data_IF_898720651447
#
_entry.id   IF_898720651447
#
_cell.length_a   1.000
_cell.length_b   1.000
_cell.length_c   1.000
_cell.angle_alpha   90.00
_cell.angle_beta   90.00
_cell.angle_gamma   90.00
#
_symmetry.space_group_name_H-M   'P 1'
#
loop_
_entity.id
_entity.type
_entity.pdbx_description
1 polymer ?
#
# COMPACT_ATOMS: atom_id res chain seq x y z
N UNK A 1 5.08 -3.70 -22.33
CA UNK A 1 5.92 -4.39 -21.66
C UNK A 1 5.07 -5.66 -21.42
N UNK A 2 5.69 -6.56 -21.24
CA UNK A 2 4.52 -7.96 -20.88
C UNK A 2 4.50 -7.48 -19.44
N UNK A 3 3.33 -8.19 -19.18
CA UNK A 3 2.55 -8.22 -17.45
C UNK A 3 3.11 -9.50 -17.32
N UNK A 4 3.79 -9.94 -16.23
CA UNK A 4 4.20 -10.89 -15.63
C UNK A 4 3.83 -11.52 -14.46
N UNK A 5 2.56 -12.49 -14.42
CA UNK A 5 2.28 -13.13 -13.00
C UNK A 5 3.30 -13.70 -12.39
N UNK A 6 4.11 -14.01 -11.57
CA UNK A 6 4.68 -14.99 -10.46
C UNK A 6 4.17 -14.87 -9.13
N UNK A 7 4.93 -16.12 -8.61
CA UNK A 7 4.80 -16.48 -7.11
C UNK A 7 5.53 -15.96 -5.98
N UNK A 8 6.05 -15.52 -6.37
CA UNK A 8 7.55 -14.30 -5.90
C UNK A 8 6.66 -13.34 -5.09
N UNK A 9 7.20 -13.66 -3.70
CA UNK A 9 6.51 -12.35 -2.88
C UNK A 9 7.48 -11.19 -2.09
N UNK A 10 6.81 -10.39 -1.75
CA UNK A 10 7.70 -9.14 -1.52
C UNK A 10 7.44 -9.03 0.20
N UNK A 11 8.24 -9.00 1.23
CA UNK A 11 8.15 -8.35 2.48
C UNK A 11 7.96 -6.64 1.85
N UNK A 12 7.08 -6.26 3.17
CA UNK A 12 6.84 -4.80 2.87
C UNK A 12 7.88 -4.02 2.79
N UNK A 13 9.39 -4.47 3.60
CA UNK A 13 10.46 -3.91 3.25
C UNK A 13 10.96 -3.88 2.27
N UNK A 14 11.02 -5.26 1.64
CA UNK A 14 11.47 -5.51 0.04
C UNK A 14 11.05 -4.31 -0.98
N UNK A 15 9.08 -4.30 -0.72
CA UNK A 15 8.74 -3.65 -1.56
C UNK A 15 9.03 -2.24 -1.39
N UNK A 16 9.29 -1.70 -0.25
CA UNK A 16 9.87 -0.12 -0.05
C UNK A 16 10.90 -0.24 -0.95
N UNK A 17 11.63 -1.33 -0.61
CA UNK A 17 13.42 -0.23 -1.48
C UNK A 17 12.88 -1.02 -3.35
N UNK A 18 12.45 -1.76 -3.43
CA UNK A 18 11.92 -1.45 -4.55
C UNK A 18 10.83 -0.43 -5.61
N UNK A 19 10.26 0.10 -4.55
CA UNK A 19 9.48 1.11 -4.93
C UNK A 19 10.74 2.85 -5.21
N UNK A 20 11.36 2.48 -4.04
CA UNK A 20 12.46 3.42 -4.03
C UNK A 20 13.46 3.71 -5.56
N UNK A 21 14.03 2.08 -5.83
CA UNK A 21 14.66 1.98 -6.67
C UNK A 21 14.12 2.58 -8.14
N UNK A 22 12.65 1.94 -7.94
CA UNK A 22 11.99 2.36 -9.46
C UNK A 22 11.49 3.62 -9.66
N UNK A 23 11.28 4.23 -8.66
CA UNK A 23 10.48 5.69 -8.31
C UNK A 23 10.28 6.47 -7.84
N UNK A 24 12.07 6.39 -7.08
CA UNK A 24 12.27 7.15 -6.12
C UNK A 24 12.67 8.15 -6.65
N UNK A 25 13.09 9.11 -7.56
CA UNK A 25 13.46 9.68 -8.28
C UNK A 25 12.31 10.94 -8.73
N UNK A 26 11.13 9.91 -9.15
CA UNK A 26 10.30 10.64 -9.84
C UNK A 26 9.39 10.94 -8.38
N UNK A 27 9.29 10.30 -7.42
CA UNK A 27 8.19 10.54 -6.82
C UNK A 27 9.17 11.70 -5.87
N UNK A 28 10.00 11.89 -5.74
CA UNK A 28 10.81 13.20 -5.16
C UNK A 28 10.88 14.45 -5.86
N UNK A 29 10.64 14.22 -7.07
CA UNK A 29 10.37 15.52 -8.06
C UNK A 29 9.09 15.89 -7.72
N UNK A 30 8.16 14.66 -7.60
CA UNK A 30 6.80 15.15 -7.38
C UNK A 30 6.16 15.83 -6.23
N UNK A 31 6.57 15.52 -4.85
CA UNK A 31 6.93 15.23 -3.76
C UNK A 31 5.81 14.77 -3.17
N UNK A 32 5.77 15.35 -1.89
CA UNK A 32 4.75 14.46 -1.09
C UNK A 32 3.10 15.06 -1.31
N UNK A 33 2.86 16.17 -1.62
CA UNK A 33 1.41 16.34 -1.91
C UNK A 33 1.28 15.59 -3.02
N UNK A 34 2.09 16.38 -4.26
CA UNK A 34 1.21 15.13 -5.46
C UNK A 34 1.23 13.89 -5.81
N UNK A 35 1.69 13.07 -4.40
CA UNK A 35 2.17 11.53 -4.52
C UNK A 35 1.22 11.23 -3.91
N UNK A 36 0.65 11.98 -2.64
CA UNK A 36 -0.46 11.81 -1.55
C UNK A 36 -1.71 11.78 -2.54
N UNK A 37 -1.55 12.52 -3.86
CA UNK A 37 -3.07 13.08 -4.45
C UNK A 37 -3.06 11.84 -5.27
N UNK A 38 -2.12 11.52 -6.18
CA UNK A 38 -1.92 10.18 -6.81
C UNK A 38 -2.71 8.86 -5.85
N UNK A 39 -2.26 8.75 -4.61
CA UNK A 39 -2.55 7.44 -3.76
C UNK A 39 -4.10 8.17 -3.72
N UNK A 40 -5.09 9.06 -3.18
CA UNK A 40 -6.50 9.56 -3.57
C UNK A 40 -6.76 8.48 -4.43
N UNK A 41 -6.66 8.91 -5.43
CA UNK A 41 -7.18 8.98 -7.13
C UNK A 41 -6.93 7.42 -7.31
N UNK A 42 -6.20 6.50 -6.73
CA UNK A 42 -5.71 5.03 -7.04
C UNK A 42 -6.87 4.49 -5.85
N UNK A 43 -7.11 5.30 -4.76
CA UNK A 43 -8.09 4.22 -3.86
C UNK A 43 -9.68 5.09 -4.84
N UNK A 44 -9.64 5.70 -5.34
CA UNK A 44 -10.81 5.58 -6.66
C UNK A 44 -11.11 4.52 -7.32
N UNK A 45 -10.31 4.51 -7.76
CA UNK A 45 -9.90 3.55 -8.62
C UNK A 45 -10.20 2.15 -8.30
N UNK A 46 -9.69 1.53 -7.12
CA UNK A 46 -9.98 0.76 -5.99
C UNK A 46 -11.83 0.51 -5.79
N UNK A 47 -12.22 1.85 -5.85
CA UNK A 47 -13.68 1.64 -5.36
C UNK A 47 -14.77 1.08 -6.83
N UNK A 48 -14.07 1.71 -7.96
CA UNK A 48 -14.80 1.62 -9.56
C UNK A 48 -14.42 0.47 -9.76
N UNK A 49 -12.96 -0.81 -9.18
CA UNK A 49 -13.13 -1.79 -9.41
C UNK A 49 -14.11 -2.82 -8.87
N UNK A 50 -14.44 -2.48 -7.40
CA UNK A 50 -14.99 -2.90 -6.25
C UNK A 50 -16.84 -2.95 -7.19
N UNK A 51 -17.27 -2.03 -7.77
CA UNK A 51 -18.25 -2.41 -8.38
C UNK A 51 -18.44 -2.84 -10.02
N UNK A 52 -16.97 -3.43 -10.64
CA UNK A 52 -17.34 -3.87 -11.79
C UNK A 52 -16.61 -5.89 -11.21
N UNK A 53 -16.74 -5.72 -10.10
CA UNK A 53 -16.01 -7.17 -9.52
C UNK A 53 -15.43 -8.14 -10.34
N UNK A 54 -14.57 -7.69 -10.71
CA UNK A 54 -12.81 -8.16 -11.49
C UNK A 54 -12.02 -8.41 -10.75
N UNK A 55 -12.07 -9.93 -10.28
CA UNK A 55 -11.00 -10.06 -9.16
C UNK A 55 -9.89 -9.53 -10.08
N UNK A 56 -9.00 -9.73 -11.67
CA UNK A 56 -8.07 -9.15 -11.63
C UNK A 56 -7.74 -8.13 -11.76
N UNK A 57 -8.61 -6.94 -11.98
CA UNK A 57 -8.74 -5.66 -12.00
C UNK A 57 -8.79 -5.15 -10.84
N UNK A 58 -9.11 -5.96 -9.59
CA UNK A 58 -8.86 -5.52 -8.05
C UNK A 58 -7.78 -6.02 -7.50
N UNK A 59 -6.66 -6.78 -7.99
CA UNK A 59 -5.70 -7.10 -7.78
C UNK A 59 -4.81 -6.27 -8.47
N UNK A 60 -4.98 -5.79 -9.27
CA UNK A 60 -4.14 -4.54 -10.36
C UNK A 60 -4.56 -3.27 -9.26
N UNK A 61 -5.53 -3.12 -9.18
CA UNK A 61 -6.08 -1.70 -8.75
C UNK A 61 -5.31 -1.51 -7.13
N UNK A 62 -5.79 -2.71 -6.18
CA UNK A 62 -4.88 -3.09 -4.88
C UNK A 62 -3.60 -3.00 -4.70
N UNK A 63 -2.87 -2.90 -5.89
CA UNK A 63 -1.54 -3.55 -6.01
C UNK A 63 -0.89 -1.97 -6.63
N UNK A 64 -1.77 -1.34 -7.24
CA UNK A 64 -0.72 0.00 -7.82
C UNK A 64 -1.49 1.16 -6.36
N UNK A 65 -2.53 1.43 -5.13
CA UNK A 65 -3.10 1.50 -4.48
C UNK A 65 -1.39 1.30 -3.16
N UNK A 66 -1.56 0.34 -3.09
CA UNK A 66 -0.15 -0.20 -2.32
C UNK A 66 1.36 0.18 -2.82
N UNK A 67 1.32 0.35 -3.80
CA UNK A 67 2.48 0.97 -4.56
C UNK A 67 2.78 2.91 -3.92
N UNK A 68 1.51 3.18 -4.05
CA UNK A 68 1.49 4.54 -4.16
C UNK A 68 1.43 5.17 -2.25
N UNK A 69 0.78 3.96 -1.66
CA UNK A 69 0.76 4.30 -0.06
C UNK A 69 2.55 3.91 0.11
N UNK A 70 3.23 3.31 -0.47
CA UNK A 70 4.72 2.95 -0.39
C UNK A 70 5.30 4.30 -0.88
N UNK A 71 4.96 4.98 -2.10
CA UNK A 71 6.18 6.20 -2.13
C UNK A 71 5.39 7.05 -1.58
N UNK A 72 4.49 7.21 -0.47
CA UNK A 72 4.12 8.17 0.50
C UNK A 72 5.22 7.93 1.23
N UNK A 73 4.85 6.51 1.98
CA UNK A 73 6.10 6.37 3.54
C UNK A 73 7.65 6.69 2.74
N UNK A 74 8.13 6.34 1.59
CA UNK A 74 9.45 6.61 1.14
C UNK A 74 9.13 8.17 1.55
N UNK A 75 9.01 8.45 1.33
CA UNK A 75 8.83 10.52 1.06
C UNK A 75 9.28 10.89 2.15
N UNK A 76 8.44 10.14 3.31
CA UNK A 76 8.09 11.04 4.71
C UNK A 76 9.52 10.16 5.50
N UNK A 77 9.96 9.22 4.91
CA UNK A 77 10.49 8.49 6.09
C UNK A 77 10.17 7.06 7.06
N UNK A 78 8.71 6.96 6.51
CA UNK A 78 8.07 5.78 7.65
C UNK A 78 8.81 4.57 7.08
N UNK A 79 8.39 3.40 7.84
CA UNK A 79 9.31 2.30 7.76
C UNK A 79 8.00 1.47 7.43
N UNK A 80 7.76 0.90 6.95
CA UNK A 80 6.48 -0.14 6.82
C UNK A 80 6.44 -0.92 7.42
N UNK A 81 7.36 -1.45 7.52
CA UNK A 81 7.57 -2.62 8.53
C UNK A 81 7.52 -2.03 10.34
N UNK A 82 8.02 -1.53 10.45
CA UNK A 82 7.58 -0.99 12.11
C UNK A 82 6.15 0.05 12.11
N UNK A 83 5.44 0.22 11.03
CA UNK A 83 4.38 0.65 10.85
C UNK A 83 3.39 -0.33 11.40
N UNK A 84 3.72 -1.57 10.63
CA UNK A 84 2.69 -2.52 10.28
C UNK A 84 3.08 -3.26 12.20
N UNK A 85 4.29 -2.76 12.82
CA UNK A 85 4.55 -3.73 14.27
C UNK A 85 3.42 -4.12 15.13
N UNK A 86 3.04 -3.16 14.89
CA UNK A 86 1.40 -2.52 16.07
C UNK A 86 0.64 -3.67 16.24
N UNK A 87 0.49 -4.29 14.83
CA UNK A 87 -0.95 -5.22 14.49
C UNK A 87 -0.23 -6.64 15.15
N UNK A 88 0.98 -7.22 15.60
CA UNK A 88 1.72 -7.88 15.72
C UNK A 88 0.97 -9.12 16.55
N UNK A 89 0.52 -8.12 17.63
CA UNK A 89 -0.61 -9.18 18.85
C UNK A 89 -1.81 -9.35 18.50
N UNK A 90 -2.36 -8.92 17.78
CA UNK A 90 -3.79 -8.62 17.35
C UNK A 90 -3.93 -7.02 17.64
N UNK A 91 -5.27 -6.48 18.01
CA UNK A 91 -5.83 -5.01 17.70
C UNK A 91 -5.20 -4.27 19.03
N UNK A 92 -4.33 -3.41 18.55
CA UNK A 92 -3.20 -2.59 19.27
C UNK A 92 -3.86 -1.63 19.97
N UNK A 93 -5.42 -1.69 19.92
CA UNK A 93 -6.14 -0.85 20.88
C UNK A 93 -6.53 -1.99 21.96
N UNK A 94 -7.09 -3.08 22.04
CA UNK A 94 -7.81 -4.26 23.33
C UNK A 94 -6.68 -4.96 22.97
N UNK A 95 -5.80 -5.48 22.45
CA UNK A 95 -4.58 -6.24 22.31
C UNK A 95 -5.51 -7.91 22.14
N UNK A 96 -6.82 -7.70 21.83
CA UNK A 96 -7.20 -8.95 21.16
C UNK A 96 -7.19 -9.35 19.71
N UNK A 97 -7.16 -10.75 19.55
CA UNK A 97 -7.61 -11.53 18.42
C UNK A 97 -8.31 -12.62 18.50
N UNK A 98 -9.40 -12.53 18.42
CA UNK A 98 -10.51 -11.51 17.46
C UNK A 98 -10.65 -10.15 18.44
N UNK A 99 -10.55 -8.86 17.88
CA UNK A 99 -10.87 -7.11 18.41
C UNK A 99 -11.72 -7.34 19.22
N UNK A 100 -11.76 -7.27 20.69
CA UNK A 100 -13.26 -6.76 21.37
C UNK A 100 -13.31 -5.39 21.28
N UNK A 101 -12.76 -4.31 20.82
CA UNK A 101 -13.15 -2.95 21.20
C UNK A 101 -14.68 -2.69 20.81
N UNK A 102 -15.28 -2.01 21.64
CA UNK A 102 -16.78 -1.62 21.04
C UNK A 102 -16.59 -0.58 20.10
N UNK A 103 -17.91 -0.47 19.51
CA UNK A 103 -18.08 -0.13 18.10
C UNK A 103 -17.65 -0.63 16.78
N UNK A 104 -17.87 -0.34 15.76
CA UNK A 104 -17.54 -0.86 14.56
C UNK A 104 -16.17 -0.70 14.31
#
# INVERSE_FOLDING_TARGET
>A
MKHRETEARLSLHELQARIEATFGERDRARGVDGTFRWWVEEVGEVAKALRARDPAELQHEIGDALAWLTSVANLVGVDLERAASRFVDGCPRCGNSPCTCPGA
#
